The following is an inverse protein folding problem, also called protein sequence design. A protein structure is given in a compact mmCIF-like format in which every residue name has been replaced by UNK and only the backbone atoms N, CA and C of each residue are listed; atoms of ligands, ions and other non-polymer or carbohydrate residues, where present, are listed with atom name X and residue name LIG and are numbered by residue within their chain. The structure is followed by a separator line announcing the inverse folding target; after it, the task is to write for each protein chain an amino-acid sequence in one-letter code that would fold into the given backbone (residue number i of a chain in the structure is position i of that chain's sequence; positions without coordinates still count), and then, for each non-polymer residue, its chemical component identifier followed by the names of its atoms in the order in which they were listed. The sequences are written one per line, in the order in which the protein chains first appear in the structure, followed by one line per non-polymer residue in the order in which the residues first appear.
data_IF_312222204191
#
_entry.id   IF_312222204191
#
_cell.length_a   1.000
_cell.length_b   1.000
_cell.length_c   1.000
_cell.angle_alpha   90.00
_cell.angle_beta   90.00
_cell.angle_gamma   90.00
#
_symmetry.space_group_name_H-M   'P 1'
#
loop_
_entity.id
_entity.type
_entity.pdbx_description
1 polymer ?
#
# COMPACT_ATOMS: atom_id res chain seq x y z
N UNK A 1 -24.67 -10.49 -1.82
CA UNK A 1 -24.12 -9.66 -0.62
C UNK A 1 -22.59 -9.92 -0.57
N UNK A 2 -21.61 -9.11 -0.61
CA UNK A 2 -20.18 -9.19 0.08
C UNK A 2 -20.27 -9.69 1.53
N UNK A 3 -19.69 -10.63 1.71
CA UNK A 3 -19.35 -11.05 3.22
C UNK A 3 -18.35 -9.58 4.44
N UNK A 4 -18.78 -9.20 5.03
CA UNK A 4 -18.26 -8.16 5.86
C UNK A 4 -17.17 -8.33 5.61
N UNK A 5 -15.92 -9.80 6.51
CA UNK A 5 -14.50 -9.86 6.74
C UNK A 5 -13.91 -9.03 4.85
N UNK A 6 -14.31 -9.71 3.78
CA UNK A 6 -14.08 -9.44 2.50
C UNK A 6 -14.23 -7.89 1.87
N UNK A 7 -15.41 -7.27 2.75
CA UNK A 7 -15.86 -6.12 2.52
C UNK A 7 -14.63 -4.97 3.02
N UNK A 8 -14.37 -5.53 4.23
CA UNK A 8 -13.18 -5.08 4.89
C UNK A 8 -12.10 -4.67 3.89
N UNK A 9 -11.33 -5.74 3.31
CA UNK A 9 -9.96 -6.16 2.79
C UNK A 9 -10.22 -5.41 1.47
N UNK A 10 -11.67 -5.69 0.74
CA UNK A 10 -11.76 -4.63 -0.69
C UNK A 10 -11.63 -3.24 -0.22
N UNK A 11 -12.17 -2.44 0.75
CA UNK A 11 -12.36 -1.18 1.17
C UNK A 11 -10.75 -0.97 1.40
N UNK A 12 -10.13 -1.63 2.09
CA UNK A 12 -8.63 -1.42 2.75
C UNK A 12 -7.82 -1.12 0.77
N UNK A 13 -7.95 -1.80 0.13
CA UNK A 13 -7.18 -2.01 -0.84
C UNK A 13 -7.53 -0.79 -1.89
N UNK A 14 -8.87 -0.85 -1.90
CA UNK A 14 -9.55 0.66 -3.08
C UNK A 14 -9.69 1.89 -2.40
N UNK A 15 -9.30 2.31 -0.55
CA UNK A 15 -8.49 3.28 -0.07
C UNK A 15 -7.42 3.62 -0.28
N UNK A 16 -6.58 2.27 -0.02
CA UNK A 16 -4.89 2.57 -0.49
C UNK A 16 -4.79 3.01 -1.30
N UNK A 17 -5.45 2.58 -3.02
CA UNK A 17 -5.36 2.95 -4.36
C UNK A 17 -5.52 4.47 -4.44
N UNK A 18 -6.61 4.71 -3.91
CA UNK A 18 -7.30 6.00 -3.78
C UNK A 18 -6.22 7.26 -3.91
N UNK A 19 -5.84 6.79 -1.93
CA UNK A 19 -4.64 7.55 -1.70
C UNK A 19 -3.72 7.85 -2.50
N UNK A 20 -2.81 6.65 -3.34
CA UNK A 20 -2.04 6.22 -4.00
C UNK A 20 -2.03 7.07 -5.85
N UNK A 21 -2.82 7.15 -5.78
CA UNK A 21 -3.34 7.94 -7.27
C UNK A 21 -3.71 9.71 -6.94
N UNK A 22 -3.93 10.00 -5.87
CA UNK A 22 -4.60 10.93 -5.38
C UNK A 22 -2.98 11.83 -5.33
N UNK A 23 -1.94 10.90 -4.80
CA UNK A 23 -0.37 11.81 -4.73
C UNK A 23 -0.21 12.11 -5.97
N UNK A 24 0.00 10.89 -7.65
CA UNK A 24 0.27 10.63 -8.23
C UNK A 24 -0.08 11.92 -9.61
N UNK A 25 -1.52 12.07 -9.79
CA UNK A 25 -2.58 12.30 -10.70
C UNK A 25 -3.21 13.46 -10.35
N UNK A 26 -2.48 14.87 -10.36
CA UNK A 26 -2.95 16.18 -10.29
C UNK A 26 -4.70 16.14 -10.98
N UNK A 27 -4.46 15.42 -11.76
CA UNK A 27 -5.84 16.02 -12.88
C UNK A 27 -6.99 15.35 -12.47
N UNK A 28 -8.03 15.80 -12.14
CA UNK A 28 -9.21 14.90 -11.63
C UNK A 28 -9.79 13.85 -12.74
N UNK A 29 -9.80 14.44 -14.04
CA UNK A 29 -10.66 13.52 -14.81
C UNK A 29 -10.15 12.37 -14.92
N UNK A 30 -8.56 12.10 -15.03
CA UNK A 30 -7.26 11.31 -15.24
C UNK A 30 -6.97 10.16 -14.10
N UNK A 31 -7.11 10.98 -13.12
CA UNK A 31 -7.44 10.45 -11.80
C UNK A 31 -8.70 9.61 -11.48
N UNK A 32 -9.83 9.81 -11.64
CA UNK A 32 -11.19 9.15 -11.58
C UNK A 32 -10.74 8.10 -12.91
N UNK A 33 -10.42 8.32 -14.10
CA UNK A 33 -10.08 7.23 -14.97
C UNK A 33 -8.83 6.15 -13.95
N UNK A 34 -8.16 6.44 -13.31
CA UNK A 34 -7.43 5.83 -13.17
C UNK A 34 -7.65 4.85 -11.67
N UNK A 35 -8.44 5.72 -10.66
CA UNK A 35 -9.45 4.84 -9.90
C UNK A 35 -10.16 3.92 -10.25
N UNK A 36 -11.10 3.93 -11.12
CA UNK A 36 -12.01 3.15 -11.61
C UNK A 36 -11.26 2.10 -12.55
N UNK A 37 -10.57 1.94 -13.01
CA UNK A 37 -9.49 0.72 -13.45
C UNK A 37 -8.96 0.65 -12.60
N UNK A 38 -8.30 0.79 -11.26
CA UNK A 38 -7.95 0.17 -10.10
C UNK A 38 -9.21 -0.82 -9.50
N UNK A 39 -10.20 0.02 -8.67
CA UNK A 39 -11.52 -0.26 -8.06
C UNK A 39 -11.57 -1.85 -9.19
N UNK A 40 -11.94 -1.91 -10.42
CA UNK A 40 -12.08 -2.84 -11.25
C UNK A 40 -11.08 -4.07 -10.75
N UNK A 41 -10.14 -3.73 -10.85
CA UNK A 41 -8.93 -4.98 -10.67
C UNK A 41 -8.92 -5.37 -8.73
N UNK A 42 -9.22 -4.55 -7.98
CA UNK A 42 -9.08 -4.74 -6.73
C UNK A 42 -10.27 -5.89 -6.94
N UNK A 43 -11.80 -5.47 -7.48
CA UNK A 43 -12.71 -6.27 -7.12
C UNK A 43 -12.55 -7.68 -8.02
N UNK A 44 -12.09 -7.66 -8.85
CA UNK A 44 -11.40 -9.09 -9.72
C UNK A 44 -10.77 -10.04 -8.65
N UNK A 45 -9.60 -9.45 -8.12
CA UNK A 45 -8.64 -9.62 -7.25
C UNK A 45 -9.86 -10.57 -5.97
N UNK A 46 -10.68 -10.25 -5.81
CA UNK A 46 -11.22 -10.66 -4.38
C UNK A 46 -12.43 -11.63 -5.02
N UNK A 47 -12.40 -11.87 -6.63
CA UNK A 47 -13.60 -12.57 -7.24
C UNK A 47 -15.06 -12.06 -6.44
N UNK A 48 -15.44 -10.53 -6.56
CA UNK A 48 -15.99 -9.81 -6.16
C UNK A 48 -17.07 -9.19 -7.36
N UNK A 49 -18.20 -9.47 -8.14
CA UNK A 49 -18.67 -8.21 -9.20
C UNK A 49 -19.29 -7.31 -8.65
N UNK A 50 -18.87 -5.98 -9.93
CA UNK A 50 -19.50 -4.81 -9.02
C UNK A 50 -20.49 -4.56 -8.83
N UNK A 51 -21.53 -5.27 -8.96
CA UNK A 51 -22.95 -4.99 -8.64
C UNK A 51 -23.20 -5.68 -7.19
N UNK A 52 -22.60 -6.87 -6.68
CA UNK A 52 -22.29 -6.96 -5.09
C UNK A 52 -21.74 -6.54 -4.03
N UNK A 53 -20.48 -5.70 -4.67
CA UNK A 53 -20.27 -4.88 -4.35
C UNK A 53 -20.72 -3.21 -3.71
N UNK A 54 -21.67 -2.81 -4.62
CA UNK A 54 -22.57 -1.58 -4.66
C UNK A 54 -23.56 -1.74 -4.05
N UNK A 55 -24.00 -2.78 -3.82
CA UNK A 55 -25.43 -3.46 -3.20
C UNK A 55 -24.91 -3.45 -1.71
N UNK A 56 -24.09 -4.14 -1.33
CA UNK A 56 -23.36 -4.10 -0.32
C UNK A 56 -22.75 -3.12 0.49
N UNK A 57 -22.20 -2.01 -0.39
CA UNK A 57 -21.97 -0.80 0.14
C UNK A 57 -22.80 0.09 0.16
N UNK A 58 -24.67 0.34 -0.70
CA UNK A 58 -25.31 0.86 -0.27
C UNK A 58 -26.20 -0.01 0.78
N UNK A 59 -26.05 -1.50 1.21
CA UNK A 59 -26.51 -1.13 2.75
C UNK A 59 -25.86 -0.80 3.88
N UNK A 60 -24.68 -0.72 3.87
CA UNK A 60 -23.91 0.37 5.02
C UNK A 60 -24.39 1.17 5.17
N UNK A 61 -23.95 2.49 3.85
CA UNK A 61 -24.65 3.61 4.24
C UNK A 61 -25.81 3.64 4.64
N UNK A 62 -26.56 2.78 4.39
CA UNK A 62 -28.30 2.96 4.95
C UNK A 62 -28.30 2.90 6.10
N UNK A 63 -27.06 2.16 6.93
CA UNK A 63 -27.04 1.35 8.53
C UNK A 63 -26.17 2.34 8.74
N UNK A 64 -25.94 3.12 9.21
CA UNK A 64 -25.23 4.34 10.13
C UNK A 64 -24.20 3.63 10.76
N UNK A 65 -24.69 2.79 11.82
CA UNK A 65 -24.13 1.94 13.24
C UNK A 65 -23.08 0.69 12.54
N UNK A 66 -23.74 0.43 11.41
CA UNK A 66 -22.97 -0.61 11.24
C UNK A 66 -21.83 -0.48 9.58
N UNK A 67 -21.90 0.77 9.30
CA UNK A 67 -21.07 1.68 8.43
C UNK A 67 -19.90 2.11 9.55
N UNK A 68 -20.19 2.83 10.45
CA UNK A 68 -19.50 3.06 11.70
C UNK A 68 -18.61 1.87 12.29
N UNK A 69 -19.08 0.92 12.77
CA UNK A 69 -17.98 -0.58 12.85
C UNK A 69 -17.66 -0.65 12.04
N UNK A 70 -17.88 -1.19 10.32
CA UNK A 70 -16.88 -1.38 9.54
C UNK A 70 -15.49 -0.51 9.34
N UNK A 71 -16.21 0.86 9.64
CA UNK A 71 -14.93 2.14 9.13
C UNK A 71 -13.72 1.45 10.64
N UNK A 72 -14.11 1.07 11.58
CA UNK A 72 -13.17 1.45 12.81
C UNK A 72 -12.42 -0.50 12.11
N UNK A 73 -12.94 -1.32 11.81
CA UNK A 73 -12.20 -2.37 11.21
C UNK A 73 -11.17 -2.14 9.97
N UNK A 74 -11.77 -1.13 9.09
CA UNK A 74 -11.17 -0.70 7.87
C UNK A 74 -9.52 0.04 8.47
N UNK A 75 -9.61 1.19 9.82
CA UNK A 75 -8.91 2.13 10.19
C UNK A 75 -8.12 1.17 10.56
N UNK A 76 -8.61 -0.43 11.87
CA UNK A 76 -7.50 -0.86 11.95
C UNK A 76 -6.34 -1.67 11.22
N UNK A 77 -7.22 -2.48 10.16
CA UNK A 77 -6.58 -2.94 8.84
C UNK A 77 -5.58 -2.11 8.99
N UNK A 78 -5.93 -0.98 8.02
CA UNK A 78 -4.93 -0.13 7.69
C UNK A 78 -3.49 -0.49 8.35
N UNK A 79 -3.69 0.42 9.47
CA UNK A 79 -3.14 0.40 10.95
C UNK A 79 -2.23 -0.46 10.70
N UNK A 80 -2.40 -1.68 11.19
CA UNK A 80 -1.66 -3.08 10.78
C UNK A 80 -0.66 -3.29 9.72
N UNK A 81 -1.23 -3.10 8.52
CA UNK A 81 -0.57 -3.27 7.83
C UNK A 81 0.49 -1.66 7.45
N UNK A 82 0.48 -0.86 8.02
CA UNK A 82 1.28 0.19 7.91
C UNK A 82 2.50 -0.18 8.79
N UNK A 83 2.09 -0.67 9.99
CA UNK A 83 2.67 -0.85 11.42
C UNK A 83 3.86 -2.11 10.62
N UNK A 84 3.58 -3.32 9.71
CA UNK A 84 3.89 -4.24 9.08
C UNK A 84 5.18 -4.20 8.38
N UNK A 85 4.40 -2.80 7.12
CA UNK A 85 5.48 -2.32 6.36
C UNK A 85 6.63 -1.15 6.92
N UNK A 86 6.43 -0.72 8.04
CA UNK A 86 7.69 -0.17 8.74
C UNK A 86 8.33 -0.82 9.51
N UNK A 87 7.88 -2.21 9.63
CA UNK A 87 8.79 -3.25 10.64
C UNK A 87 9.88 -3.62 9.04
N UNK A 88 9.08 -3.54 8.41
CA UNK A 88 9.78 -4.82 7.03
C UNK A 88 11.13 -3.64 6.64
N UNK A 89 10.56 -2.60 6.59
CA UNK A 89 11.37 -1.47 5.62
C UNK A 89 12.39 -1.34 7.12
N UNK A 90 12.33 -1.22 8.47
CA UNK A 90 13.10 -1.27 9.26
C UNK A 90 14.39 -2.61 9.28
N UNK A 91 14.00 -3.73 8.60
CA UNK A 91 14.31 -4.78 8.88
C UNK A 91 15.56 -5.23 7.36
N UNK A 92 14.69 -4.26 6.37
CA UNK A 92 15.93 -4.20 5.07
C UNK A 92 16.99 -3.53 5.35
N UNK A 93 16.67 -2.28 6.12
CA UNK A 93 17.59 -1.32 6.11
C UNK A 93 18.81 -1.95 7.39
N UNK A 94 18.41 -2.57 7.95
CA UNK A 94 19.26 -3.41 8.85
C UNK A 94 20.44 -5.14 8.45
N UNK A 95 19.75 -5.46 7.26
CA UNK A 95 20.00 -6.43 6.59
C UNK A 95 21.18 -5.46 5.56
N UNK A 96 21.29 -4.86 5.02
CA UNK A 96 21.88 -3.64 3.88
C UNK A 96 22.76 -3.00 4.75
N UNK A 97 23.18 -2.83 6.23
CA UNK A 97 24.13 -2.71 6.75
C UNK A 97 25.27 -3.60 7.09
N UNK A 98 24.58 -4.97 7.01
CA UNK A 98 25.91 -5.98 7.65
C UNK A 98 26.68 -6.20 6.54
N UNK A 99 26.73 -5.37 5.75
CA UNK A 99 27.68 -5.85 4.49
C UNK A 99 28.58 -5.12 3.90
N UNK A 100 29.29 -4.09 4.74
CA UNK A 100 30.33 -3.22 4.22
C UNK A 100 31.35 -3.38 5.32
N UNK A 101 31.90 -4.31 4.74
CA UNK A 101 33.27 -4.63 4.87
C UNK A 101 33.86 -3.52 4.05
N UNK A 102 34.47 -2.39 4.45
CA UNK A 102 35.43 -1.91 3.75
C UNK A 102 36.64 -2.54 2.85
N UNK A 103 36.27 -2.42 1.98
CA UNK A 103 37.65 -2.83 1.31
C UNK A 103 39.20 -2.31 1.86
N UNK A 104 40.49 -2.75 2.32
CA UNK A 104 41.24 -2.89 2.48
C UNK A 104 41.96 -1.63 1.61
N UNK A 105 42.12 -0.23 2.04
CA UNK A 105 42.29 0.73 1.19
C UNK A 105 43.82 0.50 0.46
N UNK A 106 44.38 -0.08 -0.67
CA UNK A 106 45.46 -0.53 -1.30
C UNK A 106 45.54 0.65 -2.05
N UNK A 107 46.46 1.63 -1.68
CA UNK A 107 47.06 2.60 -2.67
C UNK A 107 47.58 2.19 -4.28
N UNK A 108 47.59 3.04 -4.35
CA UNK A 108 47.58 2.92 -6.50
C UNK A 108 49.24 2.94 -6.35
N UNK A 109 49.97 1.61 -7.67
CA UNK A 109 51.38 1.94 -7.50
C UNK A 109 51.95 3.60 -7.87
N UNK A 110 51.15 4.31 -8.41
CA UNK A 110 51.02 5.68 -9.10
C UNK A 110 51.32 6.32 -7.71
N UNK A 111 50.99 6.28 -6.41
CA UNK A 111 51.23 6.86 -4.90
C UNK A 111 52.42 6.54 -4.41
N UNK A 112 52.76 5.83 -4.74
CA UNK A 112 54.09 5.26 -4.25
C UNK A 112 55.41 5.94 -4.89
N UNK A 113 55.47 6.38 -6.03
CA UNK A 113 56.02 7.18 -6.91
C UNK A 113 56.37 8.63 -6.66
N UNK A 114 55.83 9.21 -5.79
CA UNK A 114 55.80 10.06 -5.41
C UNK A 114 56.63 11.06 -3.73
N UNK A 115 57.58 9.59 -3.37
CA UNK A 115 58.27 9.25 -2.24
C UNK A 115 59.48 9.60 -2.73
N UNK A 116 60.44 9.64 -3.79
CA UNK A 116 61.61 9.73 -3.93
C UNK A 116 62.47 10.68 -4.42
#
# INVERSE_FOLDING_TARGET
MVPQEKMVQILADVHTAEAQIEQRINYPDTAMMAFNAEQAKILKKYGVQQNAFRETYNYYIRNLAEMDKLYEIIVDTLTVRESKMNAKAGIENLETDEGRQEDPYIPDESELEMQN
#
